data_IF_661783043262
#
_entry.id   IF_661783043262
#
_cell.length_a   1.000
_cell.length_b   1.000
_cell.length_c   1.000
_cell.angle_alpha   90.00
_cell.angle_beta   90.00
_cell.angle_gamma   90.00
#
_symmetry.space_group_name_H-M   'P 1'
#
loop_
_entity.id
_entity.type
_entity.pdbx_description
1 polymer ?
#
# COMPACT_ATOMS: atom_id res chain seq x y z
N UNK A 1 33.68 0.80 -28.24
CA UNK A 1 32.34 1.46 -28.12
C UNK A 1 31.61 0.51 -26.94
N UNK A 2 31.65 0.84 -25.19
CA UNK A 2 31.18 0.11 -24.29
C UNK A 2 30.77 1.26 -23.26
N UNK A 3 30.18 2.11 -23.69
CA UNK A 3 30.00 3.44 -22.98
C UNK A 3 28.42 3.48 -22.51
N UNK A 4 27.55 2.99 -23.55
CA UNK A 4 25.61 2.67 -23.15
C UNK A 4 25.25 2.39 -22.45
N UNK A 5 26.14 1.41 -21.90
CA UNK A 5 24.52 0.09 -21.25
C UNK A 5 24.49 0.41 -19.78
N UNK A 6 25.56 1.33 -19.29
CA UNK A 6 25.73 1.71 -17.89
C UNK A 6 24.77 2.96 -17.20
N UNK A 7 24.05 3.83 -18.63
CA UNK A 7 23.51 4.75 -18.69
C UNK A 7 21.53 4.10 -17.95
N UNK A 8 21.40 3.15 -19.10
CA UNK A 8 20.09 2.55 -18.69
C UNK A 8 19.28 2.38 -17.57
N UNK A 9 20.30 1.45 -17.02
CA UNK A 9 20.19 0.00 -16.11
C UNK A 9 19.81 1.28 -14.80
N UNK A 10 20.68 2.65 -14.73
CA UNK A 10 20.54 3.77 -13.65
C UNK A 10 19.03 4.54 -13.81
N UNK A 11 18.64 4.37 -14.64
CA UNK A 11 17.29 5.61 -15.11
C UNK A 11 16.46 4.93 -14.66
N UNK A 12 16.04 3.66 -15.24
CA UNK A 12 14.89 2.52 -14.88
C UNK A 12 15.00 2.43 -13.00
N UNK A 13 16.55 1.87 -12.33
CA UNK A 13 16.33 1.79 -11.27
C UNK A 13 15.47 2.96 -9.98
N UNK A 14 15.91 4.29 -10.72
CA UNK A 14 15.15 5.70 -9.82
C UNK A 14 13.97 5.66 -10.25
N UNK A 15 13.52 5.26 -11.35
CA UNK A 15 12.17 5.19 -11.80
C UNK A 15 11.08 3.97 -11.46
N UNK A 16 11.62 3.09 -11.00
CA UNK A 16 11.12 2.01 -10.13
C UNK A 16 11.08 1.86 -8.38
N UNK A 17 12.48 2.99 -8.29
CA UNK A 17 12.09 3.59 -6.81
C UNK A 17 11.16 4.56 -6.33
N UNK A 18 10.78 5.21 -6.98
CA UNK A 18 10.23 6.38 -7.10
C UNK A 18 8.77 6.01 -7.37
N UNK A 19 8.47 4.66 -8.07
CA UNK A 19 7.32 4.46 -8.33
C UNK A 19 6.81 3.00 -6.95
N UNK A 20 7.59 2.52 -6.97
CA UNK A 20 7.08 1.37 -5.42
C UNK A 20 6.90 2.44 -4.22
N UNK A 21 7.75 3.91 -3.99
CA UNK A 21 7.81 4.90 -2.68
C UNK A 21 6.09 5.41 -3.13
N UNK A 22 5.44 6.20 -4.60
CA UNK A 22 4.46 6.74 -4.68
C UNK A 22 3.21 5.94 -4.68
N UNK A 23 3.32 4.84 -5.03
CA UNK A 23 2.08 3.60 -4.96
C UNK A 23 2.38 2.71 -3.59
N UNK A 24 3.64 3.25 -2.83
CA UNK A 24 2.57 2.62 -1.48
C UNK A 24 2.30 3.73 -0.65
N UNK A 25 2.79 4.89 -0.74
CA UNK A 25 1.83 6.15 -0.17
C UNK A 25 0.28 6.32 -0.51
N UNK A 26 0.28 6.10 -1.88
CA UNK A 26 -1.00 6.22 -2.67
C UNK A 26 -1.80 5.14 -1.83
N UNK A 27 -1.48 4.09 -1.75
CA UNK A 27 -2.16 2.78 -1.42
C UNK A 27 -2.54 3.06 0.47
N UNK A 28 -1.28 3.63 0.99
CA UNK A 28 -1.49 4.00 2.23
C UNK A 28 -2.59 5.18 2.71
N UNK A 29 -2.87 6.12 1.66
CA UNK A 29 -3.58 7.04 1.56
C UNK A 29 -5.08 6.43 1.47
N UNK A 30 -5.11 5.67 0.30
CA UNK A 30 -6.50 4.85 0.18
C UNK A 30 -6.89 3.72 1.67
N UNK A 31 -6.14 3.26 2.34
CA UNK A 31 -6.56 2.44 3.28
C UNK A 31 -7.03 3.68 4.75
N UNK A 32 -6.37 4.62 4.33
CA UNK A 32 -6.36 5.45 6.20
C UNK A 32 -7.92 6.57 4.92
N UNK A 33 -7.91 6.34 4.35
CA UNK A 33 -9.24 7.08 3.81
C UNK A 33 -10.13 6.34 3.80
N UNK A 34 -9.93 5.16 3.67
CA UNK A 34 -11.36 3.96 3.91
C UNK A 34 -11.51 3.30 5.09
N UNK A 35 -10.56 3.42 6.05
CA UNK A 35 -10.91 3.71 7.67
C UNK A 35 -11.12 4.88 8.04
N UNK A 36 -11.17 6.20 7.56
CA UNK A 36 -11.88 7.38 8.15
C UNK A 36 -13.08 7.06 7.71
N UNK A 37 -13.86 7.11 6.37
CA UNK A 37 -15.30 6.96 6.29
C UNK A 37 -15.87 5.54 6.88
N UNK A 38 -15.29 4.23 7.01
CA UNK A 38 -15.78 3.44 7.83
C UNK A 38 -16.45 3.72 9.50
N UNK A 39 -15.40 4.44 10.21
CA UNK A 39 -15.38 5.37 11.45
C UNK A 39 -16.52 6.45 11.67
N UNK A 40 -16.34 7.06 10.24
CA UNK A 40 -17.65 7.76 10.52
C UNK A 40 -18.59 7.39 10.49
N UNK A 41 -18.75 6.60 9.43
CA UNK A 41 -20.31 5.71 8.98
C UNK A 41 -20.73 5.14 10.44
N UNK A 42 -20.12 4.70 10.56
CA UNK A 42 -20.62 3.65 12.00
C UNK A 42 -20.66 4.61 13.32
N UNK A 43 -20.16 5.79 13.55
CA UNK A 43 -20.27 6.91 14.82
C UNK A 43 -21.53 7.41 14.42
N UNK A 44 -22.10 7.30 12.81
CA UNK A 44 -23.34 8.34 12.61
C UNK A 44 -24.67 7.22 12.79
N UNK A 45 -24.63 6.06 12.26
CA UNK A 45 -25.45 5.17 12.07
C UNK A 45 -25.07 3.54 12.41
N UNK A 46 -23.98 3.38 13.04
CA UNK A 46 -23.34 1.77 13.40
C UNK A 46 -23.67 0.99 12.46
N UNK A 47 -24.44 -0.18 12.63
CA UNK A 47 -23.89 -0.94 11.78
C UNK A 47 -24.79 -0.83 10.80
N UNK A 48 -25.62 -0.67 10.58
CA UNK A 48 -27.03 -0.39 9.32
C UNK A 48 -26.52 0.43 8.41
N UNK A 49 -25.79 1.33 8.96
CA UNK A 49 -25.21 2.39 7.86
C UNK A 49 -24.10 1.79 7.00
N UNK A 50 -23.48 1.16 7.29
CA UNK A 50 -22.28 -0.15 6.72
C UNK A 50 -22.56 -0.73 6.04
N UNK A 51 -23.34 -1.89 6.57
CA UNK A 51 -23.99 -3.11 6.13
C UNK A 51 -24.65 -3.26 5.05
N UNK A 52 -25.62 -1.83 4.45
CA UNK A 52 -26.61 -2.17 3.60
C UNK A 52 -26.17 -0.66 2.69
N UNK A 53 -25.22 -0.04 3.03
CA UNK A 53 -24.51 0.97 2.14
C UNK A 53 -23.46 0.88 1.00
N UNK A 54 -23.15 1.97 0.09
CA UNK A 54 -22.54 2.19 -0.79
C UNK A 54 -20.84 2.18 -0.03
N UNK A 55 -21.43 2.70 0.77
CA UNK A 55 -19.68 3.13 1.80
C UNK A 55 -19.10 1.70 2.44
N UNK A 56 -19.97 0.52 2.96
CA UNK A 56 -19.30 -0.93 3.17
C UNK A 56 -18.87 -1.39 2.09
N UNK A 57 -19.44 -1.26 0.79
CA UNK A 57 -18.58 -1.73 -0.23
C UNK A 57 -17.37 -0.70 -0.10
N UNK A 58 -17.06 0.34 -0.92
CA UNK A 58 -16.05 1.49 -1.01
C UNK A 58 -14.86 0.64 0.16
N UNK A 59 -15.30 0.84 1.76
CA UNK A 59 -14.24 0.51 2.31
C UNK A 59 -13.61 -1.35 2.08
N UNK A 60 -14.88 -1.78 1.59
CA UNK A 60 -14.36 -3.15 1.42
C UNK A 60 -13.16 -2.99 -0.07
N UNK A 61 -13.49 -2.34 -0.96
CA UNK A 61 -13.06 -1.91 -2.50
C UNK A 61 -11.23 -1.53 -2.03
N UNK A 62 -11.26 -0.43 -1.08
CA UNK A 62 -10.02 0.45 -0.40
C UNK A 62 -9.23 -0.57 0.21
N UNK A 63 -9.59 -1.28 1.09
CA UNK A 63 -8.71 -2.60 1.93
C UNK A 63 -8.51 -3.31 0.53
N UNK A 64 -8.53 -4.42 -0.59
CA UNK A 64 -8.51 -4.91 -1.50
C UNK A 64 -7.06 -3.90 -2.34
N UNK A 65 -7.82 -2.61 -2.77
CA UNK A 65 -6.96 -2.23 -3.51
C UNK A 65 -5.69 -1.86 -3.32
N UNK A 66 -5.41 -0.95 -1.69
CA UNK A 66 -4.23 -0.61 -0.96
C UNK A 66 -3.58 -2.04 -0.41
N UNK A 67 -4.07 -3.22 -0.18
CA UNK A 67 -3.14 -4.46 -0.19
C UNK A 67 -2.58 -5.09 -1.16
N UNK A 68 -3.10 -4.83 -2.53
CA UNK A 68 -2.58 -5.04 -3.88
C UNK A 68 -1.45 -4.17 -3.96
N UNK A 69 -1.93 -2.67 -3.77
CA UNK A 69 -0.90 -1.58 -4.14
C UNK A 69 0.10 -1.84 -3.42
N UNK A 70 0.16 -2.05 -2.14
CA UNK A 70 1.51 -2.28 -1.17
C UNK A 70 1.88 -3.81 -1.25
N UNK A 71 1.60 -4.59 -1.88
CA UNK A 71 2.22 -5.87 -2.28
C UNK A 71 2.80 -5.40 -3.38
N UNK A 72 2.66 -4.83 -4.12
CA UNK A 72 3.14 -4.13 -5.66
C UNK A 72 4.49 -3.21 -5.03
N UNK A 73 3.78 -2.13 -4.70
CA UNK A 73 4.95 -1.49 -4.20
C UNK A 73 6.15 -2.64 -3.57
N UNK A 74 5.45 -3.11 -2.86
CA UNK A 74 6.54 -4.00 -1.89
C UNK A 74 8.23 -4.63 -2.98
N UNK A 75 6.74 -5.55 -3.65
CA UNK A 75 7.53 -5.86 -4.97
C UNK A 75 8.84 -5.50 -5.94
N UNK A 76 8.37 -4.23 -6.35
CA UNK A 76 8.91 -3.53 -6.99
C UNK A 76 10.08 -2.68 -6.46
N UNK A 77 10.17 -2.59 -4.77
CA UNK A 77 10.94 -2.26 -3.76
C UNK A 77 12.25 -3.61 -4.09
N UNK A 78 11.37 -4.64 -3.73
CA UNK A 78 12.62 -5.95 -3.92
C UNK A 78 13.45 -5.89 -4.94
N UNK A 79 12.79 -5.89 -6.35
CA UNK A 79 13.80 -5.68 -7.21
C UNK A 79 14.52 -4.81 -7.71
N UNK A 80 14.22 -3.02 -6.94
CA UNK A 80 15.02 -2.58 -6.95
C UNK A 80 16.47 -2.76 -6.07
N UNK A 81 16.32 -3.07 -5.05
CA UNK A 81 17.04 -3.48 -3.89
C UNK A 81 18.29 -4.37 -4.31
N UNK A 82 17.74 -5.61 -5.07
CA UNK A 82 18.44 -5.95 -6.10
C UNK A 82 19.31 -5.30 -6.73
N UNK A 83 19.15 -4.33 -7.54
CA UNK A 83 19.71 -3.88 -7.92
C UNK A 83 20.88 -2.47 -7.54
N UNK A 84 20.60 -2.70 -6.07
CA UNK A 84 21.78 -1.70 -5.12
C UNK A 84 21.16 -0.09 -5.02
N UNK A 85 19.80 0.31 -5.63
CA UNK A 85 19.30 1.68 -5.22
C UNK A 85 19.44 1.73 -3.70
N UNK A 86 19.41 3.40 -3.27
CA UNK A 86 20.09 3.55 -1.68
C UNK A 86 18.50 3.69 -1.38
N UNK A 87 18.70 2.69 0.42
CA UNK A 87 17.70 2.20 1.29
C UNK A 87 16.89 3.23 1.47
N UNK A 88 17.12 4.86 1.57
CA UNK A 88 16.41 5.99 1.67
C UNK A 88 15.20 5.84 1.13
N UNK A 89 14.86 5.48 -0.04
CA UNK A 89 14.02 5.50 -1.27
C UNK A 89 13.11 3.94 -1.03
N UNK A 90 13.54 3.47 -0.43
CA UNK A 90 13.02 1.53 -0.53
C UNK A 90 12.23 1.52 0.48
N UNK A 91 12.63 2.65 1.91
CA UNK A 91 11.85 1.64 3.24
C UNK A 91 10.40 1.74 3.62
N UNK A 92 10.12 2.73 2.65
CA UNK A 92 8.49 2.93 2.78
C UNK A 92 8.03 1.85 1.80
N UNK A 93 7.97 1.60 0.76
CA UNK A 93 7.04 0.57 0.45
C UNK A 93 7.63 -1.34 1.13
N UNK A 94 9.15 -1.48 1.48
CA UNK A 94 9.55 -2.55 2.50
C UNK A 94 8.19 -2.50 3.38
N UNK A 95 8.38 -1.65 4.29
CA UNK A 95 7.68 -1.28 5.48
C UNK A 95 5.66 -1.28 5.66
N UNK A 96 5.66 -0.89 4.26
CA UNK A 96 3.71 -0.15 4.22
C UNK A 96 3.33 -1.76 4.00
N UNK A 97 3.37 -3.08 3.53
CA UNK A 97 2.98 -3.92 3.34
C UNK A 97 2.94 -4.86 4.38
N UNK A 98 3.99 -5.30 5.37
CA UNK A 98 4.05 -6.18 6.54
C UNK A 98 3.24 -4.85 7.66
N UNK A 99 3.08 -4.04 7.68
CA UNK A 99 2.49 -3.24 8.55
C UNK A 99 1.01 -3.30 8.17
N UNK A 100 0.90 -3.00 7.18
CA UNK A 100 -1.00 -3.41 6.65
C UNK A 100 -1.25 -4.90 7.14
N UNK A 101 -0.82 -5.61 6.47
CA UNK A 101 -0.77 -7.16 7.13
C UNK A 101 -0.90 -7.50 8.72
N UNK A 102 -0.21 -6.85 9.30
CA UNK A 102 -0.07 -7.05 10.67
C UNK A 102 -1.31 -6.07 11.17
N UNK A 103 -2.11 -5.23 10.85
CA UNK A 103 -2.67 -4.24 10.97
C UNK A 103 -4.47 -5.32 10.53
N UNK A 104 -4.46 -5.53 9.58
CA UNK A 104 -5.37 -7.12 9.05
C UNK A 104 -5.46 -8.08 9.76
N UNK A 105 -4.57 -8.45 10.08
CA UNK A 105 -4.48 -9.71 10.90
C UNK A 105 -4.96 -9.17 12.56
N UNK A 106 -4.62 -8.48 13.12
CA UNK A 106 -4.57 -7.98 14.30
C UNK A 106 -6.31 -7.41 14.84
N UNK A 107 -6.62 -6.67 13.44
CA UNK A 107 -8.45 -6.71 13.33
C UNK A 107 -9.02 -7.90 13.47
N UNK A 108 -8.31 -9.17 12.52
CA UNK A 108 -8.98 -10.56 12.51
C UNK A 108 -9.05 -10.88 13.89
N UNK A 109 -8.08 -11.03 14.76
CA UNK A 109 -7.99 -11.78 16.21
C UNK A 109 -8.50 -10.86 17.13
N UNK A 110 -8.70 -9.77 16.71
CA UNK A 110 -9.15 -8.78 17.99
C UNK A 110 -10.97 -8.58 17.68
N UNK A 111 -11.40 -8.29 16.54
CA UNK A 111 -12.66 -7.98 15.87
C UNK A 111 -13.93 -8.72 15.17
N UNK A 112 -13.14 -10.00 14.53
CA UNK A 112 -13.77 -10.61 14.15
C UNK A 112 -13.77 -11.91 14.59
N UNK A 113 -12.84 -12.50 15.89
CA UNK A 113 -13.62 -13.87 16.54
C UNK A 113 -14.80 -14.42 16.57
#
# INVERSE_FOLDING_TARGET
>A
MRYAHHGATSHDGRAAATFSRQLAALSLVVLLTGAVLFAGAWLVGGQDAVSDNWVGVTVVVALFAGLAGTFTALFTAVVAMVRHEPWRHLWLPLAAFPAVVLVVALLEAFVFE
#
